data_IF_468153459653
#
_entry.id   IF_468153459653
#
_cell.length_a   1.000
_cell.length_b   1.000
_cell.length_c   1.000
_cell.angle_alpha   90.00
_cell.angle_beta   90.00
_cell.angle_gamma   90.00
#
_symmetry.space_group_name_H-M   'P 1'
#
loop_
_entity.id
_entity.type
_entity.pdbx_description
1 polymer ?
#
# COMPACT_ATOMS: atom_id res chain seq x y z
N UNK A 1 -15.66 10.24 -8.45
CA UNK A 1 -14.74 10.20 -7.29
C UNK A 1 -14.90 11.47 -6.48
N UNK A 2 -15.77 11.41 -5.53
CA UNK A 2 -15.38 13.08 -4.70
C UNK A 2 -14.26 13.25 -4.49
N UNK A 3 -13.84 14.94 -5.06
CA UNK A 3 -12.63 15.81 -4.82
C UNK A 3 -12.06 15.67 -3.68
N UNK A 4 -11.45 15.02 -3.23
CA UNK A 4 -10.86 15.34 -0.80
C UNK A 4 -10.09 16.41 -0.94
N UNK A 5 -11.16 17.39 -0.88
CA UNK A 5 -10.41 18.92 -0.54
C UNK A 5 -10.75 18.92 0.63
N UNK A 6 -10.74 17.92 1.20
CA UNK A 6 -10.27 17.72 3.18
C UNK A 6 -9.16 18.26 3.20
N UNK A 7 -8.62 19.41 4.19
CA UNK A 7 -7.09 19.24 4.10
C UNK A 7 -6.72 17.77 4.46
N UNK A 8 -5.46 17.39 4.31
CA UNK A 8 -4.52 15.54 4.70
C UNK A 8 -4.27 16.33 6.13
N UNK A 9 -4.86 15.55 7.02
CA UNK A 9 -3.91 15.96 8.13
C UNK A 9 -4.03 14.79 9.04
N UNK A 10 -2.62 14.31 9.45
CA UNK A 10 -2.40 13.51 10.21
C UNK A 10 -2.71 13.17 11.21
N UNK A 11 -2.82 11.78 11.71
CA UNK A 11 -4.13 11.68 12.82
C UNK A 11 -3.35 10.10 13.54
N UNK A 12 -3.89 10.11 14.72
CA UNK A 12 -3.82 8.94 15.50
C UNK A 12 -4.37 8.32 15.36
N UNK A 13 -4.02 6.73 14.47
CA UNK A 13 -4.70 6.01 13.94
C UNK A 13 -5.69 5.22 15.33
N UNK A 14 -5.23 4.80 16.24
CA UNK A 14 -5.58 4.63 17.84
C UNK A 14 -6.80 5.94 17.84
N UNK A 15 -7.27 7.14 17.74
CA UNK A 15 -8.12 8.04 17.99
C UNK A 15 -9.13 7.94 17.16
N UNK A 16 -8.48 7.40 15.71
CA UNK A 16 -9.75 7.69 14.82
C UNK A 16 -10.62 6.47 15.13
N UNK A 17 -9.66 5.32 15.64
CA UNK A 17 -10.56 4.35 15.25
C UNK A 17 -11.45 3.92 16.71
N UNK A 18 -11.16 4.97 17.92
CA UNK A 18 -12.04 5.18 18.87
C UNK A 18 -13.13 5.96 18.37
N UNK A 19 -13.14 7.47 17.76
CA UNK A 19 -14.21 7.84 17.76
C UNK A 19 -15.06 7.47 16.90
N UNK A 20 -14.75 5.95 15.54
CA UNK A 20 -15.55 5.83 14.85
C UNK A 20 -16.20 4.33 14.94
N UNK A 21 -15.51 3.54 16.63
CA UNK A 21 -16.26 2.77 17.09
C UNK A 21 -17.85 2.45 17.11
N UNK A 22 -18.29 3.48 17.35
CA UNK A 22 -19.67 3.56 17.72
C UNK A 22 -20.87 3.33 15.85
N UNK A 23 -20.08 3.85 15.26
CA UNK A 23 -20.76 3.18 13.79
C UNK A 23 -20.16 2.24 12.87
N UNK A 24 -19.55 1.29 13.79
CA UNK A 24 -18.92 0.21 12.97
C UNK A 24 -20.00 -1.40 12.97
N UNK A 25 -20.32 -2.14 12.01
CA UNK A 25 -21.37 -3.24 12.40
C UNK A 25 -20.35 -4.19 12.93
N UNK A 26 -20.94 -4.81 13.81
CA UNK A 26 -20.64 -5.47 14.76
C UNK A 26 -20.65 -7.15 14.29
N UNK A 27 -21.05 -7.40 13.08
CA UNK A 27 -21.36 -8.70 12.44
C UNK A 27 -20.06 -8.87 11.69
N UNK A 28 -19.72 -7.74 11.13
CA UNK A 28 -18.36 -7.46 10.41
C UNK A 28 -16.70 -7.17 11.25
N UNK A 29 -17.02 -6.23 12.02
CA UNK A 29 -15.77 -5.89 12.88
C UNK A 29 -16.11 -6.45 14.43
N UNK A 30 -16.16 -7.76 14.86
CA UNK A 30 -16.13 -8.03 16.49
C UNK A 30 -15.48 -7.33 17.24
N UNK A 31 -16.26 -6.80 18.25
CA UNK A 31 -15.58 -5.82 18.93
C UNK A 31 -14.31 -6.13 19.86
N UNK A 32 -14.33 -7.68 20.42
CA UNK A 32 -12.74 -8.15 20.80
C UNK A 32 -11.86 -7.70 19.54
N UNK A 33 -12.03 -8.00 18.24
CA UNK A 33 -11.00 -7.82 17.19
C UNK A 33 -10.98 -6.66 17.06
N UNK A 34 -11.81 -5.29 16.92
CA UNK A 34 -11.25 -4.02 17.27
C UNK A 34 -10.95 -3.49 18.10
N UNK A 35 -11.12 -3.85 19.54
CA UNK A 35 -10.30 -3.88 20.82
C UNK A 35 -8.78 -4.16 20.52
N UNK A 36 -8.53 -5.38 20.11
CA UNK A 36 -6.73 -5.62 19.69
C UNK A 36 -6.47 -4.87 18.63
N UNK A 37 -7.21 -4.44 17.79
CA UNK A 37 -6.88 -3.13 16.87
C UNK A 37 -6.61 -2.04 17.13
N UNK A 38 -7.37 -1.37 17.74
CA UNK A 38 -7.36 -0.58 18.79
C UNK A 38 -6.00 -0.38 19.65
N UNK A 39 -5.81 -1.64 20.41
CA UNK A 39 -4.28 -1.67 21.21
C UNK A 39 -3.10 -1.74 20.10
N UNK A 40 -3.46 -1.98 19.48
CA UNK A 40 -1.99 -2.44 18.29
C UNK A 40 -1.82 -0.92 17.67
N UNK A 41 -2.73 -0.13 17.44
CA UNK A 41 -2.77 1.18 16.98
C UNK A 41 -2.52 2.07 17.49
N UNK A 42 -2.30 2.13 19.13
CA UNK A 42 -2.06 2.82 20.17
C UNK A 42 -0.66 2.97 20.22
N UNK A 43 0.53 2.00 19.70
CA UNK A 43 1.87 1.77 19.93
C UNK A 43 2.49 2.98 18.59
N UNK A 44 1.19 2.95 17.47
CA UNK A 44 1.53 3.62 16.49
C UNK A 44 1.79 5.14 16.74
N UNK A 45 2.82 5.45 15.87
CA UNK A 45 2.98 6.90 15.80
C UNK A 45 1.79 7.86 15.00
N UNK A 46 1.59 9.29 15.22
CA UNK A 46 0.73 9.74 14.82
C UNK A 46 0.97 10.57 13.52
N UNK A 47 1.46 9.97 12.44
CA UNK A 47 1.90 10.08 11.16
C UNK A 47 0.78 10.23 10.04
N UNK A 48 -0.48 9.15 10.36
CA UNK A 48 -1.33 8.60 9.42
C UNK A 48 -1.94 9.57 8.74
N UNK A 49 -2.20 9.45 7.42
CA UNK A 49 -3.55 10.20 6.81
C UNK A 49 -4.63 9.72 6.25
N UNK A 50 -4.65 7.95 6.31
CA UNK A 50 -5.93 7.08 5.67
C UNK A 50 -5.73 5.96 6.62
N UNK A 51 -6.98 5.29 7.15
CA UNK A 51 -7.40 4.20 8.02
C UNK A 51 -8.26 3.14 7.16
N UNK A 52 -8.21 1.92 7.11
CA UNK A 52 -9.00 0.98 6.79
C UNK A 52 -8.58 -0.49 7.82
N UNK A 53 -10.15 -0.68 8.52
CA UNK A 53 -10.16 -2.04 8.87
C UNK A 53 -10.73 -3.10 7.93
N UNK A 54 -10.04 -4.09 7.82
CA UNK A 54 -10.35 -5.01 6.73
C UNK A 54 -11.00 -6.33 7.54
N UNK A 55 -12.64 -6.24 7.58
CA UNK A 55 -12.81 -7.79 8.13
C UNK A 55 -13.34 -8.68 6.91
N UNK A 56 -13.53 -9.82 7.41
CA UNK A 56 -14.00 -11.05 6.20
C UNK A 56 -15.36 -11.36 6.00
N UNK A 57 -15.87 -11.19 4.70
CA UNK A 57 -17.21 -11.73 4.62
C UNK A 57 -17.61 -13.40 4.61
N UNK A 58 -16.42 -14.18 4.49
CA UNK A 58 -16.66 -15.48 4.55
C UNK A 58 -17.24 -15.72 6.32
N UNK A 59 -17.24 -14.70 7.39
CA UNK A 59 -17.40 -15.52 8.70
C UNK A 59 -16.07 -15.69 9.35
N UNK A 60 -15.04 -15.25 8.75
CA UNK A 60 -13.64 -15.28 10.23
C UNK A 60 -13.44 -13.98 10.71
N UNK A 61 -13.59 -14.41 11.94
CA UNK A 61 -13.35 -12.82 13.09
C UNK A 61 -12.18 -12.12 12.53
N UNK A 62 -11.06 -12.11 11.95
CA UNK A 62 -10.21 -11.49 11.50
C UNK A 62 -10.15 -10.24 10.86
N UNK A 63 -9.62 -9.52 11.56
CA UNK A 63 -9.86 -7.58 11.09
C UNK A 63 -8.40 -7.22 11.32
N UNK A 64 -7.93 -7.20 9.84
CA UNK A 64 -7.19 -6.40 9.70
C UNK A 64 -6.39 -5.05 9.71
N UNK A 65 -5.73 -4.37 10.14
CA UNK A 65 -5.11 -2.76 9.97
C UNK A 65 -4.69 -2.66 9.05
N UNK A 66 -4.61 -1.87 8.15
CA UNK A 66 -4.49 -0.75 7.45
C UNK A 66 -4.26 0.60 7.65
N UNK A 67 -3.32 1.24 7.30
CA UNK A 67 -2.91 2.73 7.18
C UNK A 67 -1.95 3.42 6.27
N UNK A 68 -2.02 4.84 5.88
CA UNK A 68 -1.46 5.35 4.81
C UNK A 68 -0.70 6.47 5.24
N UNK A 69 0.72 6.83 4.76
CA UNK A 69 1.31 8.17 4.56
C UNK A 69 0.87 9.04 3.43
N UNK A 70 0.19 10.29 3.09
CA UNK A 70 0.66 10.28 2.06
C UNK A 70 1.33 11.78 1.74
N UNK A 71 2.16 11.69 0.57
CA UNK A 71 3.45 12.98 0.40
C UNK A 71 2.41 14.23 0.05
N UNK A 72 2.66 15.08 1.41
CA UNK A 72 1.90 16.26 1.23
C UNK A 72 2.92 17.16 2.11
N UNK A 73 3.01 18.78 1.83
CA UNK A 73 3.89 19.74 2.40
C UNK A 73 4.21 19.08 4.04
N UNK A 74 5.15 19.22 4.24
CA UNK A 74 5.82 18.76 5.81
C UNK A 74 5.83 17.32 5.94
N UNK A 75 4.89 17.04 5.77
CA UNK A 75 4.72 15.19 5.98
C UNK A 75 6.12 14.41 6.32
N UNK A 76 6.66 14.41 5.23
CA UNK A 76 7.85 13.52 5.06
C UNK A 76 8.98 13.99 6.55
N UNK A 77 9.09 15.34 6.76
CA UNK A 77 9.51 16.25 7.51
C UNK A 77 9.59 15.53 9.36
N UNK A 78 7.53 15.50 9.38
CA UNK A 78 7.24 14.80 10.49
C UNK A 78 7.45 13.42 10.37
N UNK A 79 7.03 12.45 9.35
CA UNK A 79 7.62 11.12 9.72
C UNK A 79 9.21 10.62 9.87
N UNK A 80 9.69 11.89 9.50
CA UNK A 80 11.12 11.65 9.86
C UNK A 80 11.85 11.93 11.41
N UNK A 81 10.97 12.75 11.97
CA UNK A 81 11.11 13.85 12.95
C UNK A 81 10.62 12.54 14.28
N UNK A 82 9.38 12.08 13.58
CA UNK A 82 8.91 10.72 14.24
C UNK A 82 9.70 8.88 14.76
N UNK A 83 10.93 8.93 13.34
CA UNK A 83 11.48 8.23 13.71
C UNK A 83 12.76 8.39 14.56
N UNK A 84 12.73 9.20 14.75
CA UNK A 84 14.06 9.21 15.94
C UNK A 84 13.45 9.52 17.23
N UNK A 85 12.32 8.66 17.83
CA UNK A 85 11.68 8.86 18.53
C UNK A 85 11.72 6.74 19.10
N UNK A 86 12.02 5.95 20.07
CA UNK A 86 12.05 4.57 20.28
C UNK A 86 10.72 4.44 19.46
N UNK A 87 10.33 3.19 18.82
CA UNK A 87 9.19 3.03 17.91
C UNK A 87 8.57 1.52 18.61
N UNK A 88 7.39 1.67 18.00
CA UNK A 88 6.90 0.05 18.23
C UNK A 88 7.11 -1.42 17.53
N UNK A 89 7.49 -2.47 17.97
CA UNK A 89 8.20 -3.50 17.18
C UNK A 89 6.70 -3.70 15.90
N UNK A 90 5.78 -2.90 16.06
CA UNK A 90 4.87 -2.81 14.94
C UNK A 90 5.22 -2.26 13.58
N UNK A 91 6.23 -1.10 13.82
CA UNK A 91 6.32 -0.15 12.77
C UNK A 91 7.92 -0.32 12.35
N UNK A 92 8.50 -1.15 13.61
CA UNK A 92 10.20 -1.21 13.01
C UNK A 92 10.57 -1.74 12.07
N UNK A 93 9.89 -2.73 11.65
CA UNK A 93 10.32 -3.73 10.52
C UNK A 93 10.12 -2.84 9.05
N UNK A 94 9.36 -1.54 9.53
CA UNK A 94 9.10 -0.44 7.76
C UNK A 94 9.88 0.18 7.84
N UNK A 95 10.77 0.58 8.93
CA UNK A 95 11.55 1.53 9.20
C UNK A 95 12.36 1.85 8.13
N UNK A 96 13.30 0.63 7.14
CA UNK A 96 14.71 0.94 6.32
C UNK A 96 13.32 2.03 5.14
N UNK A 97 12.38 1.47 5.13
CA UNK A 97 11.32 2.06 3.71
C UNK A 97 10.92 3.17 4.03
N UNK A 98 10.57 3.57 5.60
CA UNK A 98 10.03 4.66 6.05
C UNK A 98 11.12 5.75 6.04
N UNK A 99 12.13 5.26 6.60
CA UNK A 99 13.17 5.95 6.83
C UNK A 99 13.92 7.13 4.88
N UNK A 100 13.88 5.89 4.29
CA UNK A 100 14.00 6.45 2.99
C UNK A 100 12.65 7.13 2.38
N UNK A 101 12.04 7.19 2.42
CA UNK A 101 10.87 7.77 2.01
C UNK A 101 10.68 9.07 2.61
N UNK A 102 10.81 9.17 4.05
CA UNK A 102 11.22 10.41 4.36
C UNK A 102 12.40 11.12 4.21
N UNK A 103 13.43 10.82 4.09
CA UNK A 103 14.78 11.10 3.68
C UNK A 103 15.22 10.89 2.59
N UNK A 104 14.67 11.19 1.26
CA UNK A 104 15.33 10.74 0.05
C UNK A 104 16.59 10.87 -0.19
N UNK A 105 16.89 12.03 -0.54
CA UNK A 105 18.05 12.71 -0.94
C UNK A 105 19.42 12.03 -0.20
N UNK A 106 19.11 11.35 1.44
CA UNK A 106 20.19 10.46 1.95
C UNK A 106 20.25 8.98 1.49
N UNK A 107 19.19 8.62 0.12
CA UNK A 107 19.37 7.13 0.39
C UNK A 107 19.91 7.05 -1.23
N UNK A 108 20.39 5.62 -1.48
CA UNK A 108 20.75 5.02 -2.42
C UNK A 108 19.43 5.68 -4.28
N UNK A 109 18.50 4.74 -2.92
CA UNK A 109 17.20 4.66 -4.06
C UNK A 109 16.33 6.06 -3.65
N UNK A 110 17.02 7.08 -3.86
CA UNK A 110 16.21 8.74 -3.88
C UNK A 110 14.90 8.80 -4.74
N UNK A 111 15.49 8.33 -6.21
CA UNK A 111 14.34 8.93 -6.87
C UNK A 111 13.38 8.00 -6.85
N UNK A 112 13.21 6.81 -6.32
CA UNK A 112 12.20 6.07 -6.55
C UNK A 112 11.19 6.56 -5.19
N UNK A 113 12.10 7.20 -4.25
CA UNK A 113 11.51 7.40 -2.68
C UNK A 113 10.77 9.24 -2.65
N UNK A 114 11.58 9.87 -3.82
CA UNK A 114 10.62 10.73 -4.45
C UNK A 114 9.95 10.98 -5.14
N UNK A 115 9.38 9.78 -5.45
CA UNK A 115 8.08 9.37 -6.65
C UNK A 115 7.16 8.60 -6.11
N UNK A 116 7.42 8.07 -4.91
CA UNK A 116 6.08 7.32 -4.31
C UNK A 116 5.09 8.44 -3.41
N UNK A 117 4.50 8.68 -4.56
CA UNK A 117 2.95 9.60 -3.27
C UNK A 117 2.30 8.84 -1.78
N UNK A 118 2.80 7.60 -2.03
CA UNK A 118 2.23 7.32 -0.83
C UNK A 118 2.80 5.55 -0.71
N UNK A 119 2.75 5.37 0.80
CA UNK A 119 2.99 4.49 1.64
C UNK A 119 2.44 3.64 1.80
N UNK A 120 1.56 2.54 2.06
CA UNK A 120 0.82 1.92 2.81
C UNK A 120 1.19 0.51 3.45
N UNK A 121 0.82 0.74 4.53
CA UNK A 121 1.06 -0.51 5.58
C UNK A 121 -0.29 -1.26 6.07
N UNK A 122 -0.36 -2.66 6.06
CA UNK A 122 -0.88 -3.17 6.37
C UNK A 122 -0.26 -4.47 7.43
N UNK A 123 -1.46 -4.24 8.32
CA UNK A 123 -1.00 -5.34 9.63
C UNK A 123 -2.27 -5.95 9.91
N UNK A 124 -1.43 -7.44 9.56
CA UNK A 124 -2.67 -8.70 9.84
C UNK A 124 -2.87 -9.34 11.45
N UNK A 125 -4.05 -9.29 11.93
CA UNK A 125 -4.01 -10.06 12.82
C UNK A 125 -3.88 -11.73 13.23
N UNK A 126 -3.22 -12.21 14.07
CA UNK A 126 -2.95 -11.08 15.56
C UNK A 126 -1.52 -10.27 14.84
N UNK A 127 -1.50 -8.84 15.62
CA UNK A 127 -0.76 -7.81 15.42
C UNK A 127 0.50 -8.12 16.32
N UNK A 128 1.14 -9.59 15.76
CA UNK A 128 2.45 -9.93 16.22
C UNK A 128 3.57 -9.70 15.35
N UNK A 129 3.37 -9.27 14.09
CA UNK A 129 4.61 -9.13 12.64
C UNK A 129 4.60 -7.41 12.51
N UNK A 130 5.76 -7.34 11.56
CA UNK A 130 5.94 -6.27 10.91
C UNK A 130 5.12 -6.13 9.79
N UNK A 131 4.89 -4.52 9.78
CA UNK A 131 3.23 -4.55 8.43
C UNK A 131 4.27 -5.18 6.49
N UNK A 132 3.29 -5.15 5.94
CA UNK A 132 2.90 -5.27 4.98
C UNK A 132 3.22 -3.76 4.48
N UNK A 133 4.41 -4.20 3.47
CA UNK A 133 5.07 -2.90 3.18
C UNK A 133 4.35 -2.19 1.40
N UNK A 134 3.49 -1.41 1.32
CA UNK A 134 3.34 -1.40 -0.38
C UNK A 134 3.55 0.28 -0.85
N UNK A 135 4.76 0.31 -1.23
CA UNK A 135 5.07 2.01 -1.74
C UNK A 135 4.27 1.95 -3.02
N UNK A 136 3.26 2.97 -3.52
CA UNK A 136 2.23 3.27 -4.46
C UNK A 136 3.32 3.88 -5.20
N UNK A 137 3.43 3.49 -6.85
CA UNK A 137 3.94 3.46 -7.68
C UNK A 137 3.39 5.16 -8.84
N UNK A 138 2.03 4.91 -8.86
CA UNK A 138 1.71 5.88 -9.58
C UNK A 138 1.62 7.18 -8.86
N UNK A 139 2.45 8.39 -9.07
CA UNK A 139 2.31 9.62 -9.31
C UNK A 139 0.80 10.60 -9.16
N UNK A 140 -0.16 9.56 -9.93
CA UNK A 140 -1.62 9.88 -9.69
C UNK A 140 -2.33 9.05 -8.92
N UNK A 141 -1.88 8.61 -7.69
CA UNK A 141 -2.45 7.59 -6.92
C UNK A 141 -3.88 8.15 -6.22
N UNK A 142 -3.10 9.49 -5.58
CA UNK A 142 -4.63 10.11 -5.42
C UNK A 142 -5.57 11.63 -6.13
N UNK A 143 -5.07 11.06 -7.66
CA UNK A 143 -6.13 11.17 -8.55
C UNK A 143 -5.41 13.03 -8.80
N UNK A 144 -4.45 13.41 -8.78
CA UNK A 144 -3.92 14.69 -9.42
C UNK A 144 -3.81 14.40 -10.47
N UNK A 145 -4.46 14.61 -11.71
CA UNK A 145 -4.23 14.82 -13.10
C UNK A 145 -3.33 15.23 -13.89
N UNK A 146 -2.64 16.22 -12.88
CA UNK A 146 -1.36 16.88 -13.31
C UNK A 146 -0.41 15.90 -12.96
N UNK A 147 0.07 15.49 -12.11
CA UNK A 147 0.86 14.46 -12.30
C UNK A 147 1.67 13.73 -13.21
N UNK A 148 2.84 13.83 -13.87
CA UNK A 148 3.18 13.13 -14.71
C UNK A 148 3.10 11.79 -14.91
N UNK A 149 2.61 11.00 -15.75
CA UNK A 149 2.82 9.78 -15.80
C UNK A 149 4.28 9.11 -15.56
N UNK A 150 4.51 8.16 -15.03
CA UNK A 150 5.81 7.49 -15.14
C UNK A 150 5.45 6.28 -16.10
N UNK A 151 6.84 6.28 -17.25
CA UNK A 151 6.92 5.31 -18.03
C UNK A 151 7.11 3.67 -17.18
N UNK A 152 7.30 3.16 -18.72
CA UNK A 152 7.59 1.66 -17.44
C UNK A 152 8.78 1.00 -17.07
N UNK A 153 10.18 1.84 -17.58
CA UNK A 153 11.30 1.33 -17.16
C UNK A 153 11.14 2.38 -15.40
N UNK A 154 10.31 3.31 -15.07
CA UNK A 154 10.84 3.97 -14.31
C UNK A 154 9.70 3.25 -12.99
N UNK A 155 8.92 3.07 -13.57
CA UNK A 155 7.52 1.94 -12.54
C UNK A 155 8.61 0.84 -12.28
N UNK A 156 9.37 0.26 -13.34
CA UNK A 156 10.10 -1.30 -12.53
C UNK A 156 11.03 -0.61 -11.74
N UNK A 157 11.90 0.05 -12.11
CA UNK A 157 12.72 1.04 -11.16
C UNK A 157 12.19 0.94 -9.73
N UNK A 158 10.94 1.94 -9.94
CA UNK A 158 10.61 2.28 -8.38
C UNK A 158 10.22 0.58 -7.63
N UNK A 159 9.52 -0.19 -8.37
CA UNK A 159 9.38 -1.66 -7.68
C UNK A 159 10.43 -2.30 -7.43
N UNK A 160 11.75 -2.23 -7.58
CA UNK A 160 12.72 -3.31 -7.29
C UNK A 160 13.07 -2.67 -6.47
N UNK A 161 12.93 -0.96 -5.89
CA UNK A 161 14.14 -0.63 -5.05
C UNK A 161 13.21 -0.32 -3.74
N UNK A 162 11.61 -0.45 -4.05
CA UNK A 162 10.96 -0.55 -2.71
C UNK A 162 10.86 -1.40 -1.92
N UNK A 163 11.28 -3.03 -3.17
CA UNK A 163 11.78 -4.10 -2.51
C UNK A 163 12.84 -4.58 -1.62
N UNK A 164 13.65 -3.85 -2.37
CA UNK A 164 15.29 -3.83 -2.07
C UNK A 164 15.25 -3.03 -0.59
N UNK A 165 14.34 -2.19 0.01
CA UNK A 165 14.55 -1.34 1.08
C UNK A 165 13.82 -2.39 2.36
N UNK A 166 12.80 -2.65 1.39
CA UNK A 166 11.52 -3.93 2.72
C UNK A 166 12.28 -5.00 3.26
N UNK A 167 13.07 -5.84 1.87
CA UNK A 167 13.77 -6.73 2.55
C UNK A 167 15.28 -7.17 2.05
N UNK A 168 16.37 -6.10 2.23
CA UNK A 168 17.44 -6.14 1.97
C UNK A 168 17.78 -6.74 1.10
N UNK A 169 17.46 -7.14 -0.39
CA UNK A 169 17.44 -8.07 -1.45
C UNK A 169 16.92 -7.76 -2.82
N UNK A 170 17.77 -7.66 -3.62
CA UNK A 170 17.43 -7.57 -5.13
C UNK A 170 15.95 -8.07 -5.08
N UNK A 171 14.79 -7.23 -6.27
CA UNK A 171 13.96 -8.42 -6.50
C UNK A 171 13.90 -9.60 -7.60
N UNK A 172 13.91 -11.01 -7.38
CA UNK A 172 13.58 -11.47 -8.14
C UNK A 172 13.48 -11.19 -10.26
N UNK A 173 14.76 -11.10 -10.68
CA UNK A 173 14.97 -10.34 -12.38
C UNK A 173 13.40 -11.38 -13.26
N UNK A 174 13.24 -12.17 -13.09
CA UNK A 174 12.15 -13.06 -14.00
C UNK A 174 11.17 -12.38 -13.42
N UNK A 175 10.78 -12.00 -12.12
CA UNK A 175 9.40 -11.43 -12.16
C UNK A 175 9.72 -10.23 -12.04
N UNK A 176 10.66 -9.08 -12.00
CA UNK A 176 10.56 -8.18 -12.56
C UNK A 176 10.33 -7.95 -13.80
N UNK A 177 10.82 -9.29 -15.04
CA UNK A 177 10.55 -9.27 -16.34
C UNK A 177 9.18 -9.40 -16.87
N UNK A 178 8.60 -10.25 -15.50
CA UNK A 178 6.80 -9.98 -15.50
C UNK A 178 6.22 -8.98 -15.45
N UNK A 179 6.52 -8.35 -14.37
CA UNK A 179 5.59 -7.11 -13.99
C UNK A 179 5.99 -5.81 -15.24
N UNK A 180 7.54 -5.98 -16.00
CA UNK A 180 7.50 -4.99 -17.01
C UNK A 180 6.64 -5.39 -18.74
N UNK A 181 6.97 -6.34 -18.52
CA UNK A 181 6.09 -6.73 -19.65
C UNK A 181 4.48 -6.87 -19.60
N UNK A 182 3.75 -7.07 -18.05
CA UNK A 182 2.67 -6.50 -17.41
C UNK A 182 1.93 -5.69 -17.82
N UNK A 183 2.71 -4.70 -17.59
CA UNK A 183 3.00 -3.28 -17.34
C UNK A 183 2.94 -2.08 -18.63
N UNK A 184 3.85 -2.99 -19.37
CA UNK A 184 3.91 -2.54 -20.44
C UNK A 184 2.51 -2.24 -21.59
N UNK A 185 1.48 -3.44 -21.33
CA UNK A 185 0.82 -4.22 -22.15
C UNK A 185 -0.67 -3.33 -21.50
N UNK A 186 -0.22 -2.62 -20.52
CA UNK A 186 -1.69 -2.21 -20.07
C UNK A 186 -2.14 -1.03 -21.13
N UNK A 187 -3.71 -0.70 -21.33
CA UNK A 187 -4.38 -0.20 -22.17
C UNK A 187 -4.20 1.34 -21.60
N UNK A 188 -4.46 2.16 -22.79
CA UNK A 188 -4.79 3.44 -22.41
C UNK A 188 -6.07 3.85 -21.16
N UNK A 189 -5.17 4.66 -20.67
CA UNK A 189 -6.42 4.67 -19.14
C UNK A 189 -6.23 3.75 -18.26
N UNK A 190 -5.43 2.80 -18.56
CA UNK A 190 -4.76 1.30 -17.08
C UNK A 190 -3.65 2.62 -16.35
N UNK A 191 -3.87 1.94 -15.31
CA UNK A 191 -2.47 2.26 -14.48
C UNK A 191 -1.92 1.56 -13.60
N UNK A 192 -0.83 1.32 -13.04
CA UNK A 192 0.00 1.01 -12.16
C UNK A 192 0.23 1.28 -10.70
N UNK A 193 -0.39 0.50 -9.88
CA UNK A 193 -0.92 1.47 -8.74
C UNK A 193 0.40 1.20 -7.87
N UNK A 194 0.71 -0.15 -7.44
CA UNK A 194 1.85 -0.60 -6.70
C UNK A 194 1.88 -2.43 -7.12
N UNK A 195 3.35 -2.51 -6.21
CA UNK A 195 3.59 -4.00 -6.37
C UNK A 195 3.96 -4.27 -4.90
N UNK A 196 3.92 -5.67 -4.60
CA UNK A 196 4.35 -6.26 -3.58
C UNK A 196 4.60 -7.45 -2.55
N UNK A 197 5.17 -7.68 -2.26
CA UNK A 197 5.75 -9.80 -1.91
C UNK A 197 4.25 -9.71 -0.57
N UNK A 198 4.32 -11.23 -1.13
CA UNK A 198 3.18 -11.51 0.13
C UNK A 198 4.28 -12.25 1.12
N UNK A 199 5.70 -12.40 1.20
CA UNK A 199 6.75 -13.16 1.79
C UNK A 199 6.72 -12.85 2.89
N UNK A 200 6.13 -12.03 3.67
CA UNK A 200 6.24 -11.61 5.10
C UNK A 200 4.64 -12.06 5.76
N UNK A 201 4.19 -12.81 4.93
CA UNK A 201 2.76 -13.66 5.17
C UNK A 201 2.95 -15.24 4.95
N UNK A 202 4.00 -15.51 4.88
CA UNK A 202 4.87 -16.92 4.70
C UNK A 202 4.43 -17.26 2.88
N UNK A 203 4.21 -16.51 2.25
CA UNK A 203 3.06 -16.93 0.78
C UNK A 203 4.62 -16.30 -0.01
N UNK A 204 5.58 -16.92 -1.00
CA UNK A 204 5.74 -17.01 -2.47
C UNK A 204 5.41 -16.26 -3.24
N UNK A 205 4.54 -15.40 -2.79
CA UNK A 205 3.91 -14.71 -4.17
C UNK A 205 4.05 -13.29 -4.36
N UNK A 206 4.17 -12.50 -5.71
CA UNK A 206 4.55 -11.16 -5.67
C UNK A 206 2.58 -11.21 -6.28
N UNK A 207 2.24 -9.40 -6.02
CA UNK A 207 0.82 -9.25 -6.36
C UNK A 207 1.55 -7.40 -6.74
N UNK A 208 0.93 -7.53 -8.08
CA UNK A 208 0.98 -6.23 -9.38
C UNK A 208 -0.38 -5.81 -8.89
N UNK A 209 -0.72 -4.24 -8.17
CA UNK A 209 -2.04 -3.79 -8.45
C UNK A 209 -2.07 -3.00 -9.75
N UNK A 210 -3.34 -3.10 -10.47
CA UNK A 210 -3.47 -1.87 -11.40
C UNK A 210 -5.06 -1.43 -11.50
N UNK A 211 -5.21 -0.05 -11.65
CA UNK A 211 -6.48 0.40 -12.37
C UNK A 211 -6.69 0.21 -13.91
N UNK A 212 -7.71 -0.60 -14.51
CA UNK A 212 -8.11 -0.95 -15.29
C UNK A 212 -9.52 -0.58 -15.81
N UNK A 213 -9.89 -0.08 -17.09
CA UNK A 213 -10.96 0.87 -17.24
C UNK A 213 -11.94 -0.77 -17.40
N UNK A 214 -12.77 -1.32 -16.37
CA UNK A 214 -13.68 -2.63 -16.98
C UNK A 214 -13.60 -3.12 -18.12
N UNK A 215 -14.31 -2.19 -18.81
CA UNK A 215 -13.90 -2.52 -20.52
C UNK A 215 -12.89 -3.07 -20.95
N UNK A 216 -11.94 -2.59 -20.45
CA UNK A 216 -10.72 -3.09 -21.26
C UNK A 216 -10.11 -4.25 -20.37
N UNK A 217 -10.55 -4.57 -19.40
CA UNK A 217 -10.21 -5.83 -18.46
C UNK A 217 -10.07 -7.27 -19.23
N UNK A 218 -11.07 -7.52 -19.70
CA UNK A 218 -10.64 -8.85 -20.61
C UNK A 218 -9.69 -9.10 -21.72
N UNK A 219 -10.14 -7.52 -22.58
CA UNK A 219 -9.06 -7.72 -23.81
C UNK A 219 -7.32 -7.96 -22.96
N UNK A 220 -7.17 -6.86 -22.23
CA UNK A 220 -5.49 -6.46 -21.52
C UNK A 220 -5.12 -7.91 -21.34
N UNK A 221 -6.05 -8.73 -19.94
CA UNK A 221 -5.79 -10.19 -19.86
C UNK A 221 -5.68 -11.06 -20.85
N UNK A 222 -6.27 -11.16 -21.76
CA UNK A 222 -5.48 -11.94 -23.30
C UNK A 222 -5.00 -10.97 -23.85
N UNK A 223 -3.94 -10.00 -24.00
CA UNK A 223 -3.14 -9.69 -24.63
C UNK A 223 -1.75 -9.90 -23.69
N UNK A 224 -1.61 -10.18 -22.33
CA UNK A 224 -1.03 -10.81 -21.07
C UNK A 224 -1.04 -11.90 -20.99
N UNK A 225 -1.53 -12.87 -21.86
CA UNK A 225 -1.85 -14.24 -21.99
C UNK A 225 -1.91 -14.91 -20.63
N UNK A 226 -2.83 -14.01 -19.67
CA UNK A 226 -3.26 -14.46 -18.14
C UNK A 226 -3.90 -15.68 -18.01
N UNK A 227 -2.89 -16.84 -17.24
CA UNK A 227 -3.76 -17.85 -17.35
C UNK A 227 -4.47 -18.69 -16.23
N UNK A 228 -5.04 -17.37 -15.37
CA UNK A 228 -6.19 -17.81 -14.72
C UNK A 228 -7.78 -17.96 -15.27
N UNK A 229 -8.78 -18.05 -14.59
CA UNK A 229 -9.77 -18.30 -15.28
C UNK A 229 -10.64 -17.21 -15.59
N UNK A 230 -11.33 -16.64 -16.82
CA UNK A 230 -11.96 -15.86 -17.58
C UNK A 230 -13.22 -15.73 -16.99
N UNK A 231 -13.67 -16.81 -17.13
CA UNK A 231 -15.19 -17.06 -17.07
C UNK A 231 -15.89 -16.29 -16.19
N UNK A 232 -15.15 -15.83 -14.84
CA UNK A 232 -16.10 -14.80 -14.01
C UNK A 232 -16.20 -13.59 -14.60
N UNK A 233 -15.37 -13.18 -15.34
CA UNK A 233 -14.94 -11.73 -15.74
C UNK A 233 -15.75 -11.33 -16.52
N UNK A 234 -16.52 -12.83 -17.58
CA UNK A 234 -17.07 -12.11 -18.92
C UNK A 234 -18.44 -12.31 -18.65
N UNK A 235 -18.91 -12.61 -17.38
CA UNK A 235 -20.02 -12.53 -16.68
C UNK A 235 -20.24 -11.59 -16.19
N UNK A 236 -19.66 -10.60 -15.78
CA UNK A 236 -19.33 -9.26 -15.51
C UNK A 236 -19.81 -7.95 -15.99
N UNK A 237 -21.18 -7.67 -15.82
CA UNK A 237 -21.95 -7.11 -16.72
C UNK A 237 -21.38 -5.30 -17.01
#
# INVERSE_FOLDING_TARGET
>A
MPTMNSKLVQFSIAAELEAHRPLWPAALLPPDRVEAACAAASALPPIFHWLILEGRLSGDPQVDLMASLVDAPGVRRSVAAALERPQSPLIEGARPLLEAWARPAAHPHRRCMENTPVLWLEWDAPFDRPPFQLPCIDRRFWGDPSAPAAGVDELIEMIADGYALTFGAPYPATTLALFRRVIAALPRGARALAAASLRPRGVARERLFVSVPQALVLPWLDRVRWPGDLAPLRAWP
#
